data_IF_676885672607
#
_entry.id   IF_676885672607
#
_cell.length_a   1.000
_cell.length_b   1.000
_cell.length_c   1.000
_cell.angle_alpha   90.00
_cell.angle_beta   90.00
_cell.angle_gamma   90.00
#
_symmetry.space_group_name_H-M   'P 1'
#
loop_
_entity.id
_entity.type
_entity.pdbx_description
1 polymer ?
#
# COMPACT_ATOMS: atom_id res chain seq x y z
N UNK A 1 9.97 -8.36 10.03
CA UNK A 1 9.93 -9.43 11.08
C UNK A 1 9.32 -9.87 12.60
N UNK A 2 9.12 -8.40 13.09
CA UNK A 2 8.23 -8.11 14.30
C UNK A 2 6.83 -8.20 13.74
N UNK A 3 6.54 -7.98 12.63
CA UNK A 3 4.87 -7.99 12.28
C UNK A 3 4.57 -9.51 12.07
N UNK A 4 5.44 -10.13 11.41
CA UNK A 4 5.13 -12.05 11.35
C UNK A 4 4.70 -12.78 12.65
N UNK A 5 5.27 -12.11 13.65
CA UNK A 5 5.42 -12.65 15.21
C UNK A 5 4.10 -12.06 15.56
N UNK A 6 4.09 -11.35 15.66
CA UNK A 6 2.67 -10.84 16.03
C UNK A 6 1.33 -11.01 15.75
N UNK A 7 1.58 -11.25 14.09
CA UNK A 7 0.45 -11.80 13.54
C UNK A 7 -0.03 -13.23 13.88
N UNK A 8 1.24 -14.38 14.00
CA UNK A 8 0.93 -15.28 14.32
C UNK A 8 0.47 -15.61 15.88
N UNK A 9 1.16 -14.67 16.74
CA UNK A 9 0.16 -14.91 18.19
C UNK A 9 -1.39 -14.28 17.84
N UNK A 10 -1.55 -13.46 17.35
CA UNK A 10 -3.26 -12.80 16.83
C UNK A 10 -4.02 -14.16 16.86
N UNK A 11 -2.87 -14.59 15.71
CA UNK A 11 -3.88 -16.14 15.37
C UNK A 11 -4.05 -17.09 16.18
N UNK A 12 -3.26 -17.42 16.82
CA UNK A 12 -3.11 -18.26 17.98
C UNK A 12 -4.54 -18.02 18.86
N UNK A 13 -4.80 -16.88 19.41
CA UNK A 13 -5.44 -15.70 19.97
C UNK A 13 -6.60 -15.60 20.05
N UNK A 14 -7.09 -15.75 18.49
CA UNK A 14 -8.01 -15.75 17.16
C UNK A 14 -8.69 -17.56 17.34
N UNK A 15 -7.93 -18.12 17.13
CA UNK A 15 -8.18 -19.46 16.41
C UNK A 15 -7.87 -20.34 17.26
N UNK A 16 -7.75 -20.32 18.92
CA UNK A 16 -7.19 -21.18 19.89
C UNK A 16 -7.90 -22.54 20.14
N UNK A 17 -9.85 -22.67 19.64
CA UNK A 17 -10.32 -24.12 19.53
C UNK A 17 -9.77 -24.80 17.64
N UNK A 18 -9.02 -24.00 17.21
CA UNK A 18 -8.67 -24.82 15.77
C UNK A 18 -7.60 -25.40 16.21
N UNK A 19 -7.12 -26.68 15.26
CA UNK A 19 -5.68 -27.22 15.99
C UNK A 19 -4.69 -26.64 15.21
N UNK A 20 -2.89 -26.68 15.45
CA UNK A 20 -2.09 -26.20 15.33
C UNK A 20 -1.74 -25.81 13.74
N UNK A 21 -2.28 -27.01 13.29
CA UNK A 21 -1.99 -27.25 11.72
C UNK A 21 -2.99 -26.32 10.97
N UNK A 22 -4.16 -25.94 10.97
CA UNK A 22 -5.32 -25.23 10.87
C UNK A 22 -4.39 -23.56 10.91
N UNK A 23 -3.82 -23.24 12.29
CA UNK A 23 -3.30 -22.20 11.91
C UNK A 23 -1.75 -21.97 11.49
N UNK A 24 -1.10 -22.70 11.36
CA UNK A 24 -0.36 -22.59 10.75
C UNK A 24 -0.52 -22.54 8.69
N UNK A 25 -1.59 -23.02 8.32
CA UNK A 25 -1.94 -23.26 7.18
C UNK A 25 -2.08 -21.57 6.28
N UNK A 26 -3.56 -21.34 7.67
CA UNK A 26 -3.91 -20.44 7.43
C UNK A 26 -3.03 -18.96 7.49
N UNK A 27 -1.87 -19.37 8.43
CA UNK A 27 -0.87 -18.04 8.46
C UNK A 27 -0.24 -17.92 7.26
N UNK A 28 0.48 -19.22 6.61
CA UNK A 28 1.13 -18.91 5.86
C UNK A 28 0.49 -18.74 4.38
N UNK A 29 -0.62 -18.91 4.24
CA UNK A 29 -1.78 -18.67 2.95
C UNK A 29 -1.86 -17.04 3.03
N UNK A 30 -1.87 -16.31 4.02
CA UNK A 30 -1.90 -15.11 4.46
C UNK A 30 -0.67 -14.00 4.48
N UNK A 31 0.61 -14.93 4.51
CA UNK A 31 1.98 -14.14 4.57
C UNK A 31 1.93 -14.71 3.21
N UNK A 32 1.84 -15.50 2.11
CA UNK A 32 2.32 -15.20 0.70
C UNK A 32 1.19 -14.70 -0.03
N UNK A 33 -0.17 -14.08 0.39
CA UNK A 33 -0.46 -13.51 -0.07
C UNK A 33 -0.55 -12.19 0.17
N UNK A 34 -0.10 -11.46 1.15
CA UNK A 34 0.77 -10.05 1.16
C UNK A 34 1.78 -9.82 0.99
N UNK A 35 3.25 -10.99 0.79
CA UNK A 35 4.03 -10.69 -0.15
C UNK A 35 3.83 -11.05 -1.53
N UNK A 36 2.76 -11.37 -2.20
CA UNK A 36 2.55 -11.32 -3.61
C UNK A 36 1.94 -10.10 -3.88
N UNK A 37 1.26 -9.39 -3.01
CA UNK A 37 1.15 -7.77 -3.12
C UNK A 37 2.46 -7.37 -3.40
N UNK A 38 3.55 -7.37 -2.73
CA UNK A 38 4.50 -6.68 -2.09
C UNK A 38 5.50 -6.77 -3.78
N UNK A 39 5.54 -7.83 -4.83
CA UNK A 39 5.45 -7.90 -5.64
C UNK A 39 4.66 -7.57 -7.06
N UNK A 40 3.63 -7.86 -6.95
CA UNK A 40 2.70 -6.85 -7.72
C UNK A 40 2.68 -5.41 -7.60
N UNK A 41 3.00 -4.67 -6.98
CA UNK A 41 3.30 -3.27 -6.66
C UNK A 41 4.57 -3.12 -7.57
N UNK A 42 6.05 -3.61 -7.21
CA UNK A 42 6.76 -3.91 -8.03
C UNK A 42 6.89 -4.09 -9.30
N UNK A 43 5.91 -4.87 -9.54
CA UNK A 43 6.12 -5.14 -11.10
C UNK A 43 5.52 -4.44 -11.71
N UNK A 44 4.22 -3.68 -10.71
CA UNK A 44 3.31 -2.68 -12.25
C UNK A 44 4.17 -1.52 -11.98
N UNK A 45 5.18 -1.00 -10.72
CA UNK A 45 5.62 0.14 -11.03
C UNK A 45 6.86 0.13 -11.77
N UNK A 46 7.89 -1.11 -11.93
CA UNK A 46 8.56 -1.36 -13.40
C UNK A 46 7.97 -1.24 -14.75
N UNK A 47 6.24 -1.83 -14.84
CA UNK A 47 5.85 -1.57 -16.08
C UNK A 47 5.57 0.02 -16.41
N UNK A 48 5.42 0.97 -15.32
CA UNK A 48 5.30 2.32 -15.93
C UNK A 48 6.12 3.00 -15.94
N UNK A 49 7.33 2.27 -15.40
CA UNK A 49 8.88 3.29 -15.52
C UNK A 49 9.16 2.68 -17.19
N UNK A 50 8.80 1.97 -17.48
CA UNK A 50 9.64 1.32 -19.05
C UNK A 50 8.53 2.03 -20.00
N UNK A 51 7.37 2.17 -19.94
CA UNK A 51 6.13 2.51 -20.29
C UNK A 51 6.45 4.01 -20.33
N UNK A 52 6.35 5.07 -19.58
CA UNK A 52 6.81 6.22 -19.46
C UNK A 52 8.52 6.76 -20.69
N UNK A 53 9.89 5.78 -20.51
CA UNK A 53 10.38 5.99 -21.58
C UNK A 53 10.14 5.82 -22.98
N UNK A 54 8.99 5.15 -23.17
CA UNK A 54 8.67 4.83 -24.10
C UNK A 54 9.33 3.14 -24.60
N UNK A 55 9.97 2.78 -24.10
CA UNK A 55 11.05 1.43 -24.46
C UNK A 55 10.65 0.22 -25.01
N UNK A 56 9.31 -0.02 -24.39
CA UNK A 56 8.68 -1.33 -24.47
C UNK A 56 7.19 -1.05 -24.98
N UNK A 57 6.52 -1.19 -26.00
CA UNK A 57 5.15 -1.16 -26.43
C UNK A 57 4.38 -2.42 -25.47
N UNK A 58 4.64 -3.52 -25.44
CA UNK A 58 4.50 -4.68 -24.35
C UNK A 58 3.50 -4.17 -22.90
N UNK A 59 4.73 -4.12 -22.42
CA UNK A 59 5.12 -3.24 -21.28
C UNK A 59 3.90 -1.95 -20.51
N UNK A 60 3.88 -1.36 -21.83
CA UNK A 60 2.92 -0.44 -21.94
C UNK A 60 1.35 -0.73 -21.74
N UNK A 61 1.15 -1.83 -22.46
CA UNK A 61 -0.34 -2.79 -22.55
C UNK A 61 -0.37 -2.90 -21.50
N UNK A 62 0.47 -3.97 -20.39
CA UNK A 62 0.64 -4.68 -19.60
C UNK A 62 0.16 -3.39 -18.51
N UNK A 63 0.70 -2.04 -18.36
CA UNK A 63 0.33 -1.08 -17.40
C UNK A 63 -1.01 -0.44 -17.78
N UNK A 64 -1.07 -0.16 -19.02
CA UNK A 64 -3.06 -0.17 -18.76
C UNK A 64 -3.73 -0.70 -18.71
N UNK A 65 -3.76 -2.21 -18.97
CA UNK A 65 -4.61 -3.16 -18.27
C UNK A 65 -5.00 -3.27 -16.63
N UNK A 66 -3.57 -2.70 -16.27
CA UNK A 66 -3.31 -2.75 -14.95
C UNK A 66 -4.07 -1.70 -14.19
N UNK A 67 -4.32 -0.39 -14.79
CA UNK A 67 -4.60 0.88 -14.40
C UNK A 67 -5.88 0.47 -14.95
N UNK A 68 -6.69 -0.30 -15.81
CA UNK A 68 -7.95 -0.37 -16.36
C UNK A 68 -8.56 -1.48 -14.92
N UNK A 69 -8.09 -1.78 -14.80
CA UNK A 69 -8.80 -3.31 -13.59
C UNK A 69 -8.63 -2.51 -12.28
N UNK A 70 -7.25 -1.47 -11.80
CA UNK A 70 -7.22 -1.04 -10.95
C UNK A 70 -8.25 0.26 -10.71
N UNK A 71 -8.55 1.02 -11.59
CA UNK A 71 -10.09 2.24 -12.37
C UNK A 71 -11.09 1.60 -11.74
N UNK A 72 -11.52 0.34 -12.30
CA UNK A 72 -12.61 -0.72 -12.35
C UNK A 72 -13.44 -0.88 -10.62
N UNK A 73 -12.30 -1.77 -10.08
CA UNK A 73 -12.44 -1.83 -8.84
C UNK A 73 -12.72 -0.50 -7.70
N UNK A 74 -12.03 0.59 -8.15
CA UNK A 74 -12.17 1.44 -7.26
C UNK A 74 -13.14 2.22 -7.65
N UNK A 75 -13.57 2.36 -9.05
CA UNK A 75 -15.26 2.93 -9.34
C UNK A 75 -16.14 1.93 -8.80
N UNK A 76 -16.62 0.38 -8.61
CA UNK A 76 -16.87 -0.03 -8.18
C UNK A 76 -17.17 -0.04 -6.87
N UNK A 77 -15.75 0.54 -5.97
CA UNK A 77 -16.24 0.52 -4.55
C UNK A 77 -16.54 1.96 -3.98
N UNK A 78 -16.19 2.70 -4.99
CA UNK A 78 -16.89 4.57 -4.71
C UNK A 78 -18.42 4.27 -5.20
N UNK A 79 -18.97 3.78 -5.98
CA UNK A 79 -20.51 3.23 -6.46
C UNK A 79 -21.15 2.45 -5.33
N UNK A 80 -20.47 1.48 -4.66
CA UNK A 80 -21.08 0.74 -3.61
C UNK A 80 -21.29 1.41 -1.98
N UNK A 81 -20.17 2.40 -1.61
CA UNK A 81 -19.83 3.73 -0.91
C UNK A 81 -21.64 4.36 -0.61
N UNK A 82 -21.86 4.25 -1.82
CA UNK A 82 -23.17 5.73 -1.74
C UNK A 82 -24.61 4.52 -1.97
N UNK A 83 -24.93 3.30 -1.85
CA UNK A 83 -25.68 2.75 -2.15
C UNK A 83 -25.69 2.17 -0.39
N UNK A 84 -26.97 2.24 0.46
CA UNK A 84 -27.44 1.86 1.39
C UNK A 84 -27.48 0.74 1.39
N UNK A 85 -27.39 -0.08 1.92
CA UNK A 85 -27.46 -2.16 1.79
C UNK A 85 -28.76 -2.34 2.36
N UNK A 86 -29.78 -2.49 0.77
CA UNK A 86 -30.46 -2.66 0.60
C UNK A 86 -30.64 -4.36 1.16
N UNK A 87 -31.30 -4.98 2.39
CA UNK A 87 -30.63 -6.25 2.71
C UNK A 87 -31.12 -7.23 2.01
N UNK A 88 -30.77 -7.67 0.64
CA UNK A 88 -30.71 -8.82 -0.47
C UNK A 88 -29.58 -9.82 -0.31
N UNK A 89 -29.44 -10.52 -0.05
CA UNK A 89 -27.86 -11.84 0.17
C UNK A 89 -27.73 -12.18 -1.16
N UNK A 90 -27.05 -11.00 -2.30
CA UNK A 90 -26.26 -11.18 -3.13
C UNK A 90 -24.83 -11.75 -2.62
N UNK A 91 -24.25 -12.35 -2.25
CA UNK A 91 -23.58 -13.31 -1.93
C UNK A 91 -22.48 -13.47 -3.05
N UNK A 92 -22.86 -13.65 -4.14
CA UNK A 92 -22.16 -13.86 -5.46
C UNK A 92 -21.52 -13.02 -6.31
N UNK A 93 -21.18 -12.00 -6.44
CA UNK A 93 -20.81 -11.12 -7.19
C UNK A 93 -20.13 -9.71 -6.49
N UNK A 94 -21.00 -9.59 -5.52
CA UNK A 94 -20.47 -8.26 -4.73
C UNK A 94 -19.43 -8.60 -3.70
N UNK A 95 -18.84 -9.64 -3.38
CA UNK A 95 -17.52 -10.09 -2.40
C UNK A 95 -16.52 -9.03 -2.65
N UNK A 96 -15.98 -8.64 -3.46
CA UNK A 96 -14.81 -8.14 -4.03
C UNK A 96 -14.88 -6.36 -3.65
N UNK A 97 -16.16 -5.69 -4.68
CA UNK A 97 -16.29 -4.78 -4.04
C UNK A 97 -16.34 -4.25 -2.60
N UNK A 98 -17.20 -5.34 -1.98
CA UNK A 98 -17.29 -5.19 -0.03
C UNK A 98 -15.82 -4.97 0.51
N UNK A 99 -15.70 -6.51 0.30
CA UNK A 99 -13.97 -6.40 0.48
C UNK A 99 -12.91 -5.23 0.43
N UNK A 100 -13.04 -4.74 -1.09
CA UNK A 100 -12.10 -3.10 -1.43
C UNK A 100 -12.99 -2.24 -0.28
N UNK A 101 -14.30 -1.93 -0.29
CA UNK A 101 -15.09 -1.06 0.41
C UNK A 101 -14.45 -1.35 2.39
N UNK A 102 -14.35 -2.49 2.54
CA UNK A 102 -14.01 -2.45 3.89
C UNK A 102 -11.92 -1.72 4.36
N UNK A 103 -11.56 -2.13 3.13
CA UNK A 103 -10.37 -1.71 3.03
C UNK A 103 -10.37 -0.14 2.64
N UNK A 104 -11.40 0.49 2.37
CA UNK A 104 -10.91 1.98 2.89
C UNK A 104 -11.69 2.54 4.10
N UNK A 105 -12.20 1.90 4.61
CA UNK A 105 -12.83 2.55 5.94
C UNK A 105 -11.39 1.66 7.09
N UNK A 106 -10.59 0.74 6.96
CA UNK A 106 -9.59 0.44 7.71
C UNK A 106 -7.98 1.40 7.11
N UNK A 107 -7.71 1.56 5.70
CA UNK A 107 -6.69 2.21 5.31
C UNK A 107 -7.06 3.30 4.22
N UNK A 108 -7.81 3.67 4.23
CA UNK A 108 -8.33 4.69 2.97
C UNK A 108 -8.15 4.17 1.60
N UNK A 109 -8.44 4.86 1.21
CA UNK A 109 -8.90 4.98 -0.53
C UNK A 109 -7.61 5.10 -1.15
N UNK A 110 -6.24 5.25 -0.22
CA UNK A 110 -4.63 5.47 -0.80
C UNK A 110 -4.74 3.74 -0.68
N UNK A 111 -4.74 3.04 0.26
CA UNK A 111 -4.50 1.16 0.63
C UNK A 111 -5.26 0.72 -0.59
N UNK A 112 -6.59 0.90 -1.23
CA UNK A 112 -7.51 0.13 -1.72
C UNK A 112 -6.72 0.72 -3.41
N UNK A 113 -6.27 1.78 -3.76
CA UNK A 113 -5.72 2.47 -4.66
C UNK A 113 -4.60 1.39 -5.13
N UNK A 114 -3.72 1.34 -4.14
CA UNK A 114 -2.55 0.70 -4.10
C UNK A 114 -2.81 -1.01 -4.46
N UNK A 115 -3.92 -1.88 -3.76
CA UNK A 115 -4.31 -3.04 -3.77
C UNK A 115 -4.70 -3.10 -5.24
N UNK A 116 -5.85 -2.26 -5.70
CA UNK A 116 -6.18 -2.15 -7.27
C UNK A 116 -5.23 -2.63 -8.23
N UNK A 117 -4.10 -2.18 -8.13
CA UNK A 117 -3.01 -2.66 -8.91
C UNK A 117 -2.72 -4.08 -8.68
N UNK A 118 -3.21 -4.78 -7.70
CA UNK A 118 -2.12 -6.26 -7.70
C UNK A 118 -3.10 -7.21 -8.13
N UNK A 119 -2.68 -7.99 -8.68
CA UNK A 119 -3.58 -9.23 -9.31
C UNK A 119 -3.68 -10.39 -8.27
N UNK A 120 -2.61 -10.55 -7.40
CA UNK A 120 -2.99 -11.07 -6.04
C UNK A 120 -4.09 -10.78 -5.33
N UNK A 121 -4.72 -9.34 -5.25
CA UNK A 121 -5.58 -8.60 -4.09
C UNK A 121 -7.15 -9.13 -4.50
N UNK A 122 -6.70 -9.07 -6.73
CA UNK A 122 -8.01 -9.55 -7.05
C UNK A 122 -8.51 -11.30 -6.97
N UNK A 123 -7.31 -11.95 -6.81
CA UNK A 123 -7.54 -13.35 -6.37
C UNK A 123 -7.98 -13.44 -5.25
N UNK A 124 -7.34 -13.06 -4.24
CA UNK A 124 -7.66 -13.25 -3.60
C UNK A 124 -8.84 -13.04 -2.41
N UNK A 125 -9.43 -11.81 -3.26
CA UNK A 125 -11.00 -10.80 -2.97
C UNK A 125 -11.78 -11.86 -3.27
N UNK A 126 -11.62 -12.46 -4.44
CA UNK A 126 -12.46 -13.51 -5.27
C UNK A 126 -12.73 -14.68 -4.59
N UNK A 127 -11.61 -15.69 -4.10
CA UNK A 127 -11.52 -17.10 -4.04
C UNK A 127 -11.28 -16.95 -2.77
N UNK A 128 -10.97 -16.53 -1.40
CA UNK A 128 -10.34 -16.71 -0.03
C UNK A 128 -12.12 -16.75 0.72
N UNK A 129 -12.34 -17.78 1.46
CA UNK A 129 -13.05 -17.90 2.43
C UNK A 129 -13.05 -16.95 3.28
N UNK A 130 -14.22 -16.92 4.51
CA UNK A 130 -13.81 -15.83 5.73
C UNK A 130 -12.89 -15.63 6.63
N UNK A 131 -13.14 -16.84 6.93
CA UNK A 131 -11.62 -16.98 8.10
C UNK A 131 -10.24 -16.41 6.92
N UNK A 132 -10.04 -16.83 5.88
CA UNK A 132 -8.68 -16.19 4.88
C UNK A 132 -8.74 -14.79 4.88
N UNK A 133 -9.88 -14.35 4.48
CA UNK A 133 -10.20 -12.60 4.61
C UNK A 133 -9.94 -12.01 5.67
N UNK A 134 -10.70 -12.45 6.96
CA UNK A 134 -10.64 -12.07 7.94
C UNK A 134 -8.86 -11.97 8.20
N UNK A 135 -8.08 -12.70 8.19
CA UNK A 135 -6.53 -12.88 8.31
C UNK A 135 -5.59 -11.66 7.59
N UNK A 136 -5.75 -12.16 6.03
CA UNK A 136 -5.61 -11.34 5.27
C UNK A 136 -5.91 -9.97 5.81
N UNK A 137 -6.73 -9.42 5.40
CA UNK A 137 -7.22 -8.14 6.03
C UNK A 137 -7.02 -7.31 7.35
N UNK A 138 -6.87 -8.29 8.48
CA UNK A 138 -5.94 -8.26 9.68
C UNK A 138 -4.65 -8.07 9.50
N UNK A 139 -3.76 -8.79 9.06
CA UNK A 139 -2.28 -8.22 8.56
C UNK A 139 -1.94 -7.81 7.17
N UNK A 140 -3.28 -6.91 6.60
CA UNK A 140 -2.98 -6.13 5.73
C UNK A 140 -3.30 -4.82 6.47
N UNK A 141 -4.00 -4.25 7.45
CA UNK A 141 -3.77 -3.64 8.25
C UNK A 141 -2.76 -2.79 9.21
N UNK A 142 -2.60 -4.11 9.67
CA UNK A 142 -0.92 -4.00 10.81
C UNK A 142 0.17 -3.61 9.95
N UNK A 143 0.40 -3.87 8.20
CA UNK A 143 1.60 -3.81 7.58
C UNK A 143 0.95 -2.45 6.66
N UNK A 144 -0.30 -1.91 7.11
CA UNK A 144 -0.26 -0.92 5.59
C UNK A 144 0.31 0.55 5.73
N UNK A 145 0.88 0.99 6.65
CA UNK A 145 2.09 2.06 6.49
C UNK A 145 3.31 1.29 5.79
N UNK A 146 3.94 0.24 6.00
CA UNK A 146 4.36 -0.26 5.09
C UNK A 146 4.42 -0.50 3.78
N UNK A 147 3.21 -0.65 3.67
CA UNK A 147 2.59 -1.00 2.24
C UNK A 147 2.38 0.04 1.50
N UNK A 148 1.98 1.34 2.14
CA UNK A 148 1.85 2.45 1.46
C UNK A 148 3.76 2.93 1.51
N UNK A 149 3.99 3.08 2.14
CA UNK A 149 5.62 3.47 1.71
C UNK A 149 6.11 2.70 0.93
N UNK A 150 6.03 1.47 0.50
CA UNK A 150 6.46 0.75 -0.39
C UNK A 150 6.04 1.04 -1.62
N UNK A 151 5.32 1.10 -1.88
CA UNK A 151 4.53 1.90 -2.84
C UNK A 151 4.54 2.84 -3.61
N UNK A 152 5.25 3.61 -2.61
CA UNK A 152 5.45 5.40 -2.53
C UNK A 152 6.87 5.13 -3.00
N UNK A 153 7.75 4.52 -2.36
CA UNK A 153 9.17 4.28 -2.65
C UNK A 153 9.58 3.76 -4.03
N UNK A 154 8.64 2.83 -4.57
CA UNK A 154 7.93 2.21 -6.46
C UNK A 154 8.42 3.22 -7.19
N UNK A 155 7.23 4.39 -6.85
CA UNK A 155 7.18 5.14 -7.45
C UNK A 155 5.28 5.12 -8.24
N UNK A 156 4.64 3.74 -7.66
CA UNK A 156 3.05 3.26 -8.00
C UNK A 156 2.34 4.21 -7.80
N UNK A 157 2.06 4.84 -9.19
CA UNK A 157 0.71 6.29 -9.47
C UNK A 157 -0.62 5.15 -8.77
N UNK A 158 -0.82 5.35 -7.68
CA UNK A 158 -2.34 4.36 -6.95
C UNK A 158 -2.85 5.33 -7.22
N UNK A 159 -3.07 7.09 -7.08
CA UNK A 159 -3.62 8.35 -7.67
C UNK A 159 -4.64 8.23 -8.90
N UNK A 160 -3.94 7.91 -9.74
CA UNK A 160 -4.17 7.46 -11.16
C UNK A 160 -5.98 6.84 -11.02
N UNK A 161 -5.95 5.89 -10.55
CA UNK A 161 -7.37 5.18 -10.77
C UNK A 161 -8.31 5.87 -9.87
N UNK A 162 -7.90 6.57 -9.28
CA UNK A 162 -8.67 7.51 -8.28
C UNK A 162 -9.31 8.72 -8.19
N UNK A 163 -8.38 9.79 -9.23
CA UNK A 163 -8.33 11.00 -9.94
C UNK A 163 -10.15 11.11 -10.30
N UNK A 164 -10.49 10.50 -11.30
CA UNK A 164 -11.63 10.30 -11.91
C UNK A 164 -12.46 10.18 -10.85
N UNK A 165 -12.88 9.72 -9.79
CA UNK A 165 -13.67 9.50 -8.88
C UNK A 165 -13.47 10.68 -7.70
N UNK A 166 -12.34 11.44 -7.73
CA UNK A 166 -12.20 12.45 -6.13
C UNK A 166 -13.42 13.37 -5.95
N UNK A 167 -14.48 13.40 -6.77
CA UNK A 167 -15.40 14.31 -6.48
C UNK A 167 -17.09 13.51 -6.30
N UNK A 168 -16.84 12.05 -6.56
CA UNK A 168 -17.62 11.36 -6.07
C UNK A 168 -17.85 10.86 -4.43
N UNK A 169 -16.83 10.89 -4.05
CA UNK A 169 -16.60 10.46 -2.18
C UNK A 169 -15.33 11.04 -1.39
N UNK A 170 -15.98 11.90 -0.95
CA UNK A 170 -14.86 12.79 -0.03
C UNK A 170 -13.47 12.18 0.87
N UNK A 171 -13.72 11.26 0.79
CA UNK A 171 -12.86 10.36 1.62
C UNK A 171 -11.66 10.09 0.43
N UNK A 172 -12.03 10.02 -0.72
CA UNK A 172 -11.38 10.04 -1.98
C UNK A 172 -10.64 11.33 -2.15
N UNK A 173 -11.49 12.54 -1.97
CA UNK A 173 -11.14 13.72 -2.00
C UNK A 173 -9.54 14.14 -1.00
N UNK A 174 -9.91 13.40 0.11
CA UNK A 174 -8.97 13.54 1.20
C UNK A 174 -7.73 13.19 0.83
N UNK A 175 -7.71 11.64 0.40
CA UNK A 175 -6.70 11.01 0.19
C UNK A 175 -5.63 11.25 -0.79
N UNK A 176 -6.29 12.37 -1.69
CA UNK A 176 -5.91 13.11 -2.81
C UNK A 176 -5.63 14.28 -2.61
N UNK A 177 -5.34 14.66 -1.15
CA UNK A 177 -4.66 15.66 -1.04
C UNK A 177 -2.93 15.62 -1.31
N UNK A 178 -2.42 16.56 -1.66
CA UNK A 178 -0.76 16.74 -1.44
C UNK A 178 0.02 15.71 -0.73
N UNK A 179 0.87 14.96 -1.57
CA UNK A 179 1.60 14.07 -1.04
C UNK A 179 3.35 14.22 -0.77
N UNK A 180 4.44 14.04 -0.27
CA UNK A 180 5.84 13.75 -0.83
C UNK A 180 6.21 12.28 -1.60
N UNK A 181 6.69 12.91 -2.52
CA UNK A 181 7.02 11.74 -3.84
C UNK A 181 8.31 10.99 -3.36
N UNK A 182 8.02 9.98 -2.21
CA UNK A 182 9.79 9.52 -1.64
C UNK A 182 10.47 8.73 -3.09
N UNK A 183 9.42 8.39 -4.08
CA UNK A 183 10.52 8.18 -5.17
C UNK A 183 10.97 8.92 -5.84
N UNK A 184 10.96 9.92 -5.63
CA UNK A 184 11.65 11.53 -6.33
C UNK A 184 12.94 11.46 -4.67
N UNK A 185 12.93 11.59 -3.88
CA UNK A 185 13.81 12.14 -2.48
C UNK A 185 14.59 11.24 -2.11
N UNK A 186 15.85 11.72 -1.60
CA UNK A 186 16.42 11.04 -0.72
C UNK A 186 16.15 10.71 0.83
N UNK A 187 16.56 8.88 1.33
CA UNK A 187 15.66 8.81 2.51
C UNK A 187 15.77 10.28 3.38
N UNK A 188 17.10 11.02 3.56
CA UNK A 188 17.21 11.91 4.59
C UNK A 188 16.26 12.75 4.65
N UNK A 189 15.56 13.11 2.88
CA UNK A 189 14.33 14.66 3.42
C UNK A 189 13.26 14.41 3.56
N UNK A 190 13.21 12.77 4.40
CA UNK A 190 11.57 12.89 4.58
C UNK A 190 11.76 11.68 5.83
N UNK A 191 10.59 12.31 6.78
CA UNK A 191 10.67 11.77 8.23
C UNK A 191 9.50 11.64 8.70
N UNK A 192 8.59 10.43 9.34
CA UNK A 192 7.90 9.79 9.21
C UNK A 192 7.41 10.65 10.98
N UNK A 193 6.32 11.51 10.73
CA UNK A 193 5.56 11.98 12.01
C UNK A 193 5.16 10.84 12.71
N UNK A 194 4.55 11.33 13.94
CA UNK A 194 3.81 10.45 14.97
C UNK A 194 2.58 9.65 14.65
N UNK A 195 1.75 10.77 13.93
CA UNK A 195 0.39 10.20 13.20
C UNK A 195 0.88 9.10 12.03
N UNK A 196 2.15 8.86 11.03
CA UNK A 196 1.89 8.00 10.18
C UNK A 196 2.18 8.99 8.80
N UNK A 197 2.09 10.41 8.98
CA UNK A 197 2.41 11.06 8.10
C UNK A 197 3.52 11.26 7.79
N UNK A 198 4.16 12.11 6.33
CA UNK A 198 5.06 12.19 5.61
C UNK A 198 5.34 13.57 5.97
N UNK A 199 6.50 14.22 6.85
CA UNK A 199 7.27 15.44 6.29
C UNK A 199 8.63 15.70 6.21
N UNK A 200 9.00 17.00 5.46
CA UNK A 200 10.19 17.58 5.26
C UNK A 200 11.05 17.79 6.43
N UNK A 201 11.96 17.04 7.40
CA UNK A 201 12.01 17.98 8.30
C UNK A 201 12.75 19.43 8.37
N UNK A 202 12.41 20.32 8.75
CA UNK A 202 12.89 21.90 8.88
C UNK A 202 13.90 21.60 10.37
N UNK A 203 15.38 21.63 9.69
CA UNK A 203 16.35 22.71 10.48
C UNK A 203 16.37 24.12 10.95
N UNK A 204 15.69 24.58 11.87
CA UNK A 204 15.79 26.24 11.94
C UNK A 204 17.43 26.67 11.90
N UNK A 205 17.50 27.73 11.35
CA UNK A 205 19.24 28.39 11.17
C UNK A 205 20.22 27.41 10.66
N UNK A 206 19.95 26.27 9.57
CA UNK A 206 21.11 25.60 9.18
C UNK A 206 20.34 25.26 7.91
N UNK A 207 21.84 25.35 6.75
CA UNK A 207 21.47 24.85 5.32
C UNK A 207 21.35 23.21 5.59
N UNK A 208 20.32 22.63 5.24
CA UNK A 208 20.94 20.92 4.72
C UNK A 208 21.28 20.33 3.73
N UNK A 209 22.83 20.05 3.73
CA UNK A 209 23.13 19.92 2.58
C UNK A 209 23.29 17.84 2.57
N UNK A 210 23.21 17.34 1.69
CA UNK A 210 23.19 15.93 0.92
C UNK A 210 24.91 15.75 1.97
N UNK A 211 24.79 14.90 2.84
CA UNK A 211 25.99 14.01 2.92
C UNK A 211 26.28 12.91 1.37
N UNK A 212 27.37 13.86 0.87
CA UNK A 212 27.68 13.11 -0.31
C UNK A 212 28.70 11.92 -0.13
N UNK A 213 28.37 11.27 0.84
CA UNK A 213 29.05 9.97 1.34
C UNK A 213 27.84 9.15 2.55
N UNK A 214 28.33 7.61 2.79
CA UNK A 214 27.65 6.90 3.45
C UNK A 214 27.50 7.10 4.68
N UNK A 215 26.71 7.35 5.41
CA UNK A 215 26.19 7.90 6.88
C UNK A 215 26.23 6.34 7.69
N UNK A 216 26.51 5.30 7.07
CA UNK A 216 26.08 4.00 8.08
C UNK A 216 28.16 3.87 7.78
N UNK A 217 28.81 4.31 7.50
CA UNK A 217 30.43 4.04 6.92
C UNK A 217 30.94 4.99 7.71
N UNK A 218 31.14 4.56 8.99
CA UNK A 218 32.13 5.45 9.97
C UNK A 218 33.65 5.97 9.69
N UNK A 219 34.39 5.38 8.65
CA UNK A 219 35.51 5.51 7.77
C UNK A 219 35.23 6.82 7.13
N UNK A 220 34.41 7.11 6.26
CA UNK A 220 33.72 8.05 5.76
C UNK A 220 33.28 9.26 5.89
N UNK A 221 32.62 9.34 7.15
CA UNK A 221 32.47 10.38 8.11
C UNK A 221 33.80 10.95 8.94
N UNK A 222 34.82 11.31 7.70
CA UNK A 222 35.92 12.34 8.07
C UNK A 222 35.64 13.30 8.83
N UNK A 223 34.60 13.92 9.74
CA UNK A 223 34.42 14.80 10.34
C UNK A 223 35.62 15.92 10.54
N UNK A 224 36.00 16.74 9.97
CA UNK A 224 36.38 17.95 11.00
C UNK A 224 34.88 18.80 11.14
N UNK A 225 34.28 18.74 12.16
CA UNK A 225 32.93 19.81 12.82
C UNK A 225 32.76 20.40 11.88
N UNK A 226 31.72 20.83 10.99
CA UNK A 226 31.52 21.81 10.07
C UNK A 226 31.63 22.63 10.94
N UNK A 227 32.57 23.84 10.69
CA UNK A 227 32.42 25.73 10.81
C UNK A 227 31.47 26.06 11.01
N UNK A 228 30.67 26.92 11.94
CA UNK A 228 29.75 26.71 12.09
C UNK A 228 29.52 28.46 11.21
N UNK A 229 28.58 28.57 10.13
CA UNK A 229 28.05 29.57 9.66
C UNK A 229 26.62 30.20 10.25
N UNK A 230 27.09 30.92 11.61
CA UNK A 230 25.46 31.58 11.70
C UNK A 230 24.63 30.74 11.93
#
# INVERSE_FOLDING_TARGET
MAGAIAFKAHMRTRYHDESEEFIQDLSAYTLKAVEAIYWDINFVSQLRASAQNKTNEIEKRLYERALHYAYRLAYNCAHASHKTPSGTNDRGNRGMEYRGLRLTVIGGWKLLGICAYAESFHKISKIANESQWECFEHLLTSECDSIKIFASSRGLEWRAPLNALAQQDAGILKDLGPQINIAQEHPHHTVQTRDGGLKRPVYSGCAQVNAGSNIYNPHEFRGSPPNPPC
#
